data_IF_332699704492
#
_entry.id   IF_332699704492
#
_cell.length_a   1.000
_cell.length_b   1.000
_cell.length_c   1.000
_cell.angle_alpha   90.00
_cell.angle_beta   90.00
_cell.angle_gamma   90.00
#
_symmetry.space_group_name_H-M   'P 1'
#
loop_
_entity.id
_entity.type
_entity.pdbx_description
1 polymer ?
#
# COMPACT_ATOMS: atom_id res chain seq x y z
N UNK A 1 -42.01 -5.03 -7.88
CA UNK A 1 -41.17 -4.14 -7.34
C UNK A 1 -41.06 -4.37 -5.78
N UNK A 2 -39.79 -5.18 -5.24
CA UNK A 2 -40.44 -5.81 -3.76
C UNK A 2 -38.63 -5.35 -3.35
N UNK A 3 -38.86 -4.22 -2.22
CA UNK A 3 -37.07 -4.28 -1.73
C UNK A 3 -37.13 -5.05 -0.43
N UNK A 4 -35.61 -5.98 -0.03
CA UNK A 4 -35.79 -6.94 0.90
C UNK A 4 -35.15 -5.81 1.69
N UNK A 5 -35.60 -5.95 3.43
CA UNK A 5 -35.14 -5.17 4.18
C UNK A 5 -33.99 -6.13 5.27
N UNK A 6 -32.91 -5.11 5.15
CA UNK A 6 -31.71 -5.22 5.87
C UNK A 6 -32.07 -5.22 7.34
N UNK A 7 -31.44 -6.24 8.52
CA UNK A 7 -31.95 -6.41 9.65
C UNK A 7 -30.60 -6.01 10.58
N UNK A 8 -30.90 -5.09 11.15
CA UNK A 8 -30.43 -4.32 12.70
C UNK A 8 -29.57 -5.24 13.48
N UNK A 9 -28.71 -5.80 13.58
CA UNK A 9 -28.11 -6.61 14.83
C UNK A 9 -26.48 -5.82 15.28
N UNK A 10 -25.85 -4.66 15.66
CA UNK A 10 -24.37 -4.52 15.85
C UNK A 10 -24.66 -4.64 17.38
N UNK A 11 -24.44 -5.89 18.12
CA UNK A 11 -24.34 -6.14 19.50
C UNK A 11 -23.12 -5.33 19.96
N UNK A 12 -23.39 -4.40 21.05
CA UNK A 12 -22.06 -3.92 21.65
C UNK A 12 -21.33 -5.18 22.36
N UNK A 13 -19.97 -5.48 22.75
CA UNK A 13 -19.48 -6.31 24.10
C UNK A 13 -18.00 -5.56 24.24
N UNK A 14 -17.88 -4.66 24.75
CA UNK A 14 -16.95 -3.62 25.32
C UNK A 14 -16.40 -4.41 26.73
N UNK A 15 -15.46 -5.29 26.69
CA UNK A 15 -14.60 -5.75 27.27
C UNK A 15 -13.59 -5.09 27.73
N UNK A 16 -13.66 -4.57 29.85
CA UNK A 16 -12.93 -3.63 29.96
C UNK A 16 -12.03 -4.90 30.65
N UNK A 17 -10.76 -4.51 30.66
CA UNK A 17 -9.70 -5.72 30.91
C UNK A 17 -8.74 -4.72 31.67
N UNK A 18 -9.18 -4.32 32.97
CA UNK A 18 -8.14 -4.21 34.27
C UNK A 18 -6.34 -4.29 33.93
N UNK A 19 -6.20 -3.26 34.21
CA UNK A 19 -4.79 -2.72 34.85
C UNK A 19 -4.29 -3.92 35.90
N UNK A 20 -3.36 -4.45 35.36
CA UNK A 20 -2.35 -5.47 36.18
C UNK A 20 -0.97 -4.26 36.32
N UNK A 21 -0.69 -3.60 37.60
CA UNK A 21 0.38 -3.08 38.43
C UNK A 21 1.35 -4.10 38.44
N UNK A 22 3.14 -4.18 38.03
CA UNK A 22 3.52 -5.03 38.35
C UNK A 22 5.08 -4.43 37.96
N UNK A 23 5.92 -4.18 39.07
CA UNK A 23 7.76 -3.81 39.24
C UNK A 23 8.43 -3.51 38.20
N UNK A 24 8.62 -2.14 38.49
CA UNK A 24 9.99 -1.48 38.57
C UNK A 24 11.19 -1.99 39.06
N UNK A 25 12.20 -2.80 38.60
CA UNK A 25 13.28 -2.92 38.96
C UNK A 25 14.46 -1.99 38.14
N UNK A 26 15.47 -0.99 39.04
CA UNK A 26 16.00 -0.18 38.74
C UNK A 26 16.83 -1.19 38.80
N UNK A 27 17.79 -0.88 37.29
CA UNK A 27 18.77 -1.37 36.76
C UNK A 27 20.11 -0.25 35.77
N UNK A 28 20.98 -0.20 37.06
CA UNK A 28 22.35 0.34 37.08
C UNK A 28 22.61 1.39 35.43
N UNK A 29 22.72 2.64 35.12
CA UNK A 29 23.85 3.37 34.65
C UNK A 29 24.52 2.92 34.24
N UNK A 30 25.09 2.36 32.71
CA UNK A 30 26.62 2.52 32.76
C UNK A 30 26.52 2.56 31.39
N UNK A 31 27.27 4.32 31.35
CA UNK A 31 27.68 4.98 30.51
C UNK A 31 27.68 4.31 28.57
N UNK A 32 27.19 3.95 28.31
CA UNK A 32 26.60 4.16 27.05
C UNK A 32 26.93 5.27 26.24
N UNK A 33 27.75 6.21 25.85
CA UNK A 33 27.22 7.13 24.84
C UNK A 33 27.15 6.58 23.39
N UNK A 34 26.03 6.64 23.08
CA UNK A 34 25.57 6.31 21.69
C UNK A 34 26.00 7.13 21.15
N UNK A 35 26.68 6.87 20.26
CA UNK A 35 27.51 7.63 19.44
C UNK A 35 26.43 7.72 17.83
N UNK A 36 25.25 8.36 18.35
CA UNK A 36 23.78 8.46 16.76
C UNK A 36 24.67 8.74 15.40
N UNK A 37 24.90 8.10 15.06
CA UNK A 37 25.19 8.31 13.45
C UNK A 37 24.63 9.76 13.05
N UNK A 38 25.05 10.73 12.71
CA UNK A 38 24.04 11.82 12.12
C UNK A 38 24.01 11.36 10.88
N UNK A 39 24.09 10.24 10.07
CA UNK A 39 23.85 9.41 8.79
C UNK A 39 22.37 8.99 9.02
N UNK A 40 21.30 9.45 10.44
CA UNK A 40 19.81 9.47 9.77
C UNK A 40 18.60 10.66 9.78
N UNK A 41 19.69 11.52 9.31
CA UNK A 41 19.14 12.57 8.56
C UNK A 41 17.75 12.36 8.00
N UNK A 42 16.69 12.48 8.81
CA UNK A 42 15.18 12.15 8.23
C UNK A 42 15.36 12.95 7.07
N UNK A 43 15.50 12.48 5.96
CA UNK A 43 15.37 12.97 4.87
C UNK A 43 13.79 13.64 4.49
N UNK A 44 14.12 15.19 4.31
CA UNK A 44 12.75 16.22 4.20
C UNK A 44 12.56 15.82 2.89
N UNK A 45 10.74 15.71 2.93
CA UNK A 45 9.99 15.30 1.92
C UNK A 45 10.00 16.55 0.86
N UNK A 46 9.78 16.25 -0.41
CA UNK A 46 10.49 17.51 -1.38
C UNK A 46 8.97 18.14 -1.27
N UNK A 47 8.13 17.79 -1.46
CA UNK A 47 7.24 18.56 -1.48
C UNK A 47 6.61 19.44 -0.10
N UNK A 48 6.95 19.04 1.06
CA UNK A 48 7.12 19.64 2.28
C UNK A 48 6.01 18.97 3.01
N UNK A 49 5.71 19.60 4.22
CA UNK A 49 4.44 19.07 5.43
C UNK A 49 3.44 20.45 5.35
N UNK A 50 2.42 20.01 4.96
CA UNK A 50 1.26 21.03 5.19
C UNK A 50 0.59 20.56 6.10
N UNK A 51 -0.20 21.21 7.03
CA UNK A 51 -1.67 20.98 7.92
C UNK A 51 -2.71 20.66 7.27
N UNK A 52 -2.87 21.30 6.13
CA UNK A 52 -4.03 21.69 5.03
C UNK A 52 -4.41 19.92 5.02
N UNK A 53 -5.66 19.99 4.48
CA UNK A 53 -5.81 18.87 3.59
C UNK A 53 -5.52 18.70 2.47
N UNK A 54 -4.84 17.61 1.80
CA UNK A 54 -4.52 17.49 0.64
C UNK A 54 -5.81 18.42 -0.80
N UNK A 55 -6.54 17.90 -0.15
CA UNK A 55 -7.99 19.12 -0.84
C UNK A 55 -7.88 20.20 -1.27
N UNK A 56 -7.23 20.48 0.12
CA UNK A 56 -7.28 22.58 0.08
C UNK A 56 -5.93 23.08 -0.06
N UNK A 57 -5.28 21.92 -0.81
CA UNK A 57 -3.33 22.57 -0.93
C UNK A 57 -2.74 22.40 -2.14
N UNK A 58 -3.41 22.90 -3.55
CA UNK A 58 -3.24 22.71 -4.90
C UNK A 58 -1.82 22.65 -4.96
N UNK A 59 -0.93 23.60 -4.41
CA UNK A 59 0.50 23.52 -4.56
C UNK A 59 1.23 22.32 -4.16
N UNK A 60 1.05 21.82 -3.06
CA UNK A 60 1.49 20.30 -2.81
C UNK A 60 0.69 19.13 -3.47
N UNK A 61 -0.59 19.16 -3.56
CA UNK A 61 -0.88 18.29 -5.19
C UNK A 61 -0.30 18.18 -6.07
N UNK A 62 -0.11 19.53 -6.59
CA UNK A 62 0.97 19.50 -8.26
C UNK A 62 2.15 18.51 -7.67
N UNK A 63 3.20 19.65 -6.81
CA UNK A 63 4.43 18.76 -6.56
C UNK A 63 4.20 17.45 -6.33
N UNK A 64 3.32 16.55 -5.47
CA UNK A 64 2.92 15.18 -5.35
C UNK A 64 2.92 14.62 -6.69
N UNK A 65 2.15 15.04 -7.71
CA UNK A 65 2.07 14.52 -9.24
C UNK A 65 3.04 14.23 -9.76
N UNK A 66 4.54 15.26 -9.26
CA UNK A 66 5.43 15.21 -10.07
C UNK A 66 5.76 14.10 -10.45
N UNK A 67 7.06 13.93 -11.29
CA UNK A 67 8.06 12.77 -10.95
C UNK A 67 9.64 13.54 -11.74
N UNK A 68 10.40 13.75 -10.45
CA UNK A 68 11.73 14.40 -10.81
C UNK A 68 12.87 13.46 -10.58
N UNK A 69 13.72 13.41 -11.62
CA UNK A 69 14.90 12.22 -11.78
C UNK A 69 15.84 13.82 -11.17
N UNK A 70 16.15 13.47 -9.58
CA UNK A 70 17.06 14.17 -9.34
C UNK A 70 19.04 14.00 -9.67
N UNK A 71 19.91 14.98 -9.04
CA UNK A 71 21.13 14.77 -10.27
C UNK A 71 21.79 13.64 -9.06
N UNK A 72 21.28 12.71 -8.09
CA UNK A 72 22.03 11.87 -7.76
C UNK A 72 21.21 10.46 -8.78
N UNK A 73 20.27 10.85 -9.37
CA UNK A 73 19.70 9.57 -9.88
C UNK A 73 18.34 9.47 -8.69
N UNK A 74 17.63 9.73 -7.73
CA UNK A 74 17.17 9.57 -6.88
C UNK A 74 15.71 10.18 -8.02
N UNK A 75 14.54 9.71 -7.85
CA UNK A 75 13.22 10.38 -7.94
C UNK A 75 12.45 10.75 -7.09
N UNK A 76 11.92 11.75 -7.20
CA UNK A 76 11.52 13.01 -6.25
C UNK A 76 9.87 12.94 -6.90
N UNK A 77 9.07 13.43 -5.48
CA UNK A 77 8.60 13.19 -4.67
C UNK A 77 9.10 11.60 -4.34
N UNK A 78 9.21 10.50 -3.16
CA UNK A 78 9.28 9.47 -3.00
C UNK A 78 8.34 8.77 -3.48
N UNK A 79 7.98 7.16 -3.83
CA UNK A 79 6.76 6.76 -4.31
C UNK A 79 5.88 6.79 -3.28
N UNK A 80 6.40 6.30 -1.89
CA UNK A 80 5.61 5.88 -0.40
C UNK A 80 4.61 7.76 -0.76
N UNK A 81 5.25 8.42 -1.31
CA UNK A 81 4.97 9.99 -0.65
C UNK A 81 3.69 10.12 -1.53
N UNK A 82 3.86 9.30 -2.94
CA UNK A 82 2.84 9.79 -4.37
C UNK A 82 1.83 8.51 -3.88
N UNK A 83 2.38 7.30 -3.33
CA UNK A 83 1.02 6.43 -2.75
C UNK A 83 0.23 6.89 -1.85
N UNK A 84 0.79 7.35 -0.57
CA UNK A 84 -0.19 8.59 -0.02
C UNK A 84 -0.85 9.40 -0.22
N UNK A 85 -0.56 10.15 -1.45
CA UNK A 85 -1.17 11.48 -2.00
C UNK A 85 -2.43 10.25 -2.87
N UNK A 86 -2.02 9.26 -3.76
CA UNK A 86 -3.15 8.69 -4.36
C UNK A 86 -4.34 8.53 -2.85
N UNK A 87 -3.87 7.60 -2.58
CA UNK A 87 -4.85 7.58 -1.38
C UNK A 87 -5.74 8.28 -0.66
N UNK A 88 -4.90 9.48 -0.10
CA UNK A 88 -6.22 10.34 0.24
C UNK A 88 -6.99 11.18 -0.64
N UNK A 89 -6.17 11.62 -1.86
CA UNK A 89 -7.11 12.25 -2.95
C UNK A 89 -7.79 11.13 -4.01
N UNK A 90 -8.73 9.70 -3.45
CA UNK A 90 -9.39 8.80 -4.06
C UNK A 90 -10.64 9.34 -3.59
N UNK A 91 -11.35 10.32 -2.42
CA UNK A 91 -12.04 10.58 -2.16
C UNK A 91 -12.43 12.18 -3.58
N UNK A 92 -11.73 12.29 -4.09
CA UNK A 92 -11.63 13.44 -5.04
C UNK A 92 -12.21 12.77 -6.38
N UNK A 93 -13.46 13.81 -7.24
CA UNK A 93 -14.18 13.50 -8.16
C UNK A 93 -13.06 13.42 -9.59
N UNK A 94 -11.98 14.44 -9.44
CA UNK A 94 -11.02 14.62 -10.12
C UNK A 94 -9.84 13.74 -10.22
N UNK A 95 -10.42 12.54 -9.32
CA UNK A 95 -8.53 11.51 -8.89
C UNK A 95 -7.67 11.16 -9.91
N UNK A 96 -6.41 11.38 -9.48
CA UNK A 96 -5.90 11.28 -10.52
C UNK A 96 -6.10 9.69 -11.41
N UNK A 97 -5.66 9.96 -12.32
CA UNK A 97 -6.06 8.15 -13.45
C UNK A 97 -5.12 7.37 -13.03
N UNK A 98 -3.28 7.98 -12.69
CA UNK A 98 -2.28 7.22 -12.63
C UNK A 98 -2.51 6.45 -11.37
N UNK A 99 -3.37 7.16 -10.09
CA UNK A 99 -3.44 6.82 -9.06
C UNK A 99 -4.69 5.56 -9.30
N UNK A 100 -5.76 5.97 -9.86
CA UNK A 100 -6.99 5.05 -9.96
C UNK A 100 -6.23 3.80 -10.70
N UNK A 101 -5.52 4.00 -11.27
CA UNK A 101 -5.51 2.65 -12.33
C UNK A 101 -4.42 1.64 -11.64
N UNK A 102 -3.18 2.26 -10.67
CA UNK A 102 -2.75 1.30 -9.91
C UNK A 102 -3.08 1.35 -8.92
N UNK A 103 -3.83 1.99 -7.93
CA UNK A 103 -4.17 1.27 -7.10
C UNK A 103 -5.71 0.06 -7.08
N UNK A 104 -6.28 0.37 -7.96
CA UNK A 104 -7.19 -0.29 -8.57
C UNK A 104 -6.85 -1.30 -8.96
N UNK A 105 -5.88 -1.84 -9.54
CA UNK A 105 -4.72 -2.46 -10.21
C UNK A 105 -4.61 -3.50 -8.75
N UNK A 106 -3.90 -2.77 -7.62
CA UNK A 106 -3.87 -3.15 -6.53
C UNK A 106 -4.42 -3.75 -6.03
N UNK A 107 -5.92 -3.22 -5.40
CA UNK A 107 -7.00 -3.70 -4.61
C UNK A 107 -7.30 -4.82 -5.77
N UNK A 108 -7.30 -5.15 -6.48
CA UNK A 108 -7.64 -6.25 -7.74
C UNK A 108 -6.83 -7.86 -7.40
N UNK A 109 -5.97 -7.24 -6.21
CA UNK A 109 -5.35 -9.11 -6.17
C UNK A 109 -5.55 -9.59 -5.36
N UNK A 110 -5.65 -10.95 -5.12
CA UNK A 110 -6.07 -12.03 -4.45
C UNK A 110 -6.09 -11.59 -2.87
N UNK A 111 -4.78 -11.47 -3.00
CA UNK A 111 -4.25 -10.52 -1.18
C UNK A 111 -5.16 -9.88 -1.05
N UNK A 112 -6.11 -8.76 -1.30
CA UNK A 112 -6.98 -8.09 -1.34
C UNK A 112 -8.92 -8.29 -1.28
N UNK A 113 -8.80 -9.36 -1.41
CA UNK A 113 -10.03 -9.71 -2.00
C UNK A 113 -10.46 -10.18 -3.68
N UNK A 114 -9.44 -9.97 -4.59
CA UNK A 114 -9.89 -10.07 -6.11
C UNK A 114 -10.39 -9.47 -6.75
N UNK A 115 -10.85 -8.39 -6.30
CA UNK A 115 -11.88 -7.80 -6.98
C UNK A 115 -11.39 -5.97 -7.67
N UNK A 116 -11.18 -5.94 -9.15
CA UNK A 116 -10.52 -4.46 -8.58
C UNK A 116 -11.99 -3.47 -9.19
N UNK A 117 -13.05 -4.24 -9.39
CA UNK A 117 -14.35 -3.75 -9.97
C UNK A 117 -14.66 -2.50 -8.59
N UNK A 118 -14.86 -2.78 -7.38
CA UNK A 118 -15.62 -2.62 -6.49
C UNK A 118 -14.45 -0.67 -7.00
N UNK A 119 -13.01 -0.42 -6.36
CA UNK A 119 -12.36 0.47 -6.40
C UNK A 119 -12.64 1.12 -7.72
N UNK A 120 -12.83 0.50 -9.16
CA UNK A 120 -13.02 1.50 -10.29
C UNK A 120 -14.99 1.97 -10.93
N UNK A 121 -16.03 1.40 -9.62
CA UNK A 121 -17.04 1.50 -9.44
C UNK A 121 -17.81 2.43 -8.73
N UNK A 122 -17.20 2.24 -7.54
CA UNK A 122 -17.69 3.09 -6.35
C UNK A 122 -17.32 4.44 -6.84
N UNK A 123 -18.83 5.18 -6.00
CA UNK A 123 -18.57 6.68 -6.02
C UNK A 123 -17.33 7.14 -5.09
N UNK A 124 -16.81 8.56 -4.90
CA UNK A 124 -15.94 8.75 -4.61
C UNK A 124 -15.66 8.56 -3.43
N UNK A 125 -16.74 8.85 -2.25
CA UNK A 125 -16.52 8.60 -1.18
C UNK A 125 -16.49 7.28 -0.25
N UNK A 126 -17.07 6.26 -1.08
CA UNK A 126 -17.20 5.03 -1.26
C UNK A 126 -15.78 4.24 -1.45
N UNK A 127 -15.66 4.77 -2.66
CA UNK A 127 -14.21 4.41 -2.98
C UNK A 127 -12.66 5.04 -2.27
N UNK A 128 -13.00 5.92 -1.20
CA UNK A 128 -12.20 6.35 0.04
C UNK A 128 -12.17 5.47 0.97
N UNK A 129 -13.27 4.97 1.32
CA UNK A 129 -13.62 3.83 2.51
C UNK A 129 -13.02 2.75 2.24
N UNK A 130 -13.25 2.17 1.33
CA UNK A 130 -13.06 1.11 0.64
C UNK A 130 -11.96 1.34 0.39
N UNK A 131 -10.78 1.36 0.20
CA UNK A 131 -9.10 1.68 -0.02
C UNK A 131 -8.67 1.91 1.83
N UNK A 132 -9.34 3.15 2.43
CA UNK A 132 -8.79 2.46 3.68
C UNK A 132 -8.97 1.65 5.11
N UNK A 133 -10.39 1.32 4.81
CA UNK A 133 -11.32 -0.33 5.41
C UNK A 133 -10.43 -1.24 4.75
N UNK A 134 -9.80 -1.35 3.51
CA UNK A 134 -9.14 -3.06 3.41
C UNK A 134 -7.71 -2.89 3.50
N UNK A 135 -7.55 -2.19 3.79
CA UNK A 135 -5.74 -1.47 4.34
C UNK A 135 -6.15 -1.45 5.31
N UNK A 136 -6.74 -0.94 6.51
CA UNK A 136 -6.60 -1.24 7.84
C UNK A 136 -7.59 -2.91 8.33
N UNK A 137 -7.84 -3.46 7.60
CA UNK A 137 -8.39 -4.59 7.70
C UNK A 137 -6.99 -5.62 7.51
N UNK A 138 -6.69 -5.36 6.48
CA UNK A 138 -4.95 -6.25 6.37
C UNK A 138 -4.22 -6.17 7.29
N UNK A 139 -3.85 -5.14 7.62
CA UNK A 139 -2.72 -4.68 8.73
C UNK A 139 -3.31 -5.41 10.26
N UNK A 140 -4.21 -5.25 10.54
CA UNK A 140 -5.16 -5.30 11.91
C UNK A 140 -5.25 -6.60 12.03
N UNK A 141 -5.50 -7.57 10.55
CA UNK A 141 -5.18 -9.19 10.60
C UNK A 141 -3.72 -9.62 11.18
N UNK A 142 -2.75 -8.86 10.73
CA UNK A 142 -1.31 -9.51 10.71
C UNK A 142 -0.98 -10.14 9.46
N UNK A 143 -0.49 -9.53 8.55
CA UNK A 143 0.10 -10.02 7.79
C UNK A 143 1.39 -10.96 7.90
N UNK A 144 0.80 -12.48 7.34
CA UNK A 144 2.14 -13.28 7.05
C UNK A 144 3.23 -12.83 6.01
N UNK A 145 3.94 -13.89 6.04
CA UNK A 145 5.15 -13.64 5.15
C UNK A 145 4.88 -14.13 3.79
N UNK A 146 4.15 -14.70 3.76
CA UNK A 146 3.45 -14.92 2.16
C UNK A 146 2.54 -14.02 2.06
N UNK A 147 1.67 -13.70 2.90
CA UNK A 147 0.55 -12.40 2.01
C UNK A 147 1.59 -11.35 1.71
N UNK A 148 2.61 -11.29 2.61
CA UNK A 148 3.65 -9.94 2.40
C UNK A 148 4.59 -10.08 0.84
N UNK A 149 4.97 -11.15 0.67
CA UNK A 149 5.74 -11.68 -1.03
C UNK A 149 4.61 -11.27 -2.01
N UNK A 150 3.30 -11.91 -1.77
CA UNK A 150 1.92 -11.66 -3.11
C UNK A 150 1.76 -10.63 -3.10
N UNK A 151 1.80 -9.40 -1.72
CA UNK A 151 1.77 -7.84 -1.81
C UNK A 151 2.85 -7.45 -2.72
N UNK A 152 3.66 -7.91 -2.57
CA UNK A 152 4.91 -7.24 -2.65
C UNK A 152 5.94 -7.00 -4.72
N UNK A 153 4.31 -9.17 -5.02
CA UNK A 153 4.67 -9.04 -6.63
C UNK A 153 3.80 -8.25 -6.61
N UNK A 154 2.54 -8.30 -7.09
CA UNK A 154 1.34 -7.35 -6.84
C UNK A 154 1.68 -6.02 -7.40
N UNK A 155 2.38 -5.51 -6.22
CA UNK A 155 2.34 -4.22 -6.69
C UNK A 155 3.80 -3.98 -7.60
N UNK A 156 4.37 -4.93 -8.02
CA UNK A 156 5.68 -4.86 -9.12
C UNK A 156 4.51 -5.13 -10.41
N UNK A 157 4.02 -5.81 -10.15
CA UNK A 157 2.99 -6.40 -11.65
C UNK A 157 1.88 -4.89 -11.82
N UNK A 158 1.10 -4.44 -10.58
CA UNK A 158 0.56 -2.95 -11.41
C UNK A 158 1.60 -2.46 -11.44
N UNK A 159 2.20 -1.54 -10.78
CA UNK A 159 3.45 -1.12 -11.65
C UNK A 159 3.72 -0.80 -12.71
N UNK A 160 4.30 -1.80 -13.06
CA UNK A 160 4.63 -2.21 -14.15
C UNK A 160 3.33 -1.73 -15.61
N UNK A 161 2.69 -2.31 -15.17
CA UNK A 161 1.31 -2.38 -16.15
C UNK A 161 0.56 -0.85 -16.21
N UNK A 162 0.72 0.03 -15.38
CA UNK A 162 0.11 1.45 -14.98
C UNK A 162 1.42 2.55 -15.39
N UNK A 163 2.48 1.87 -14.45
CA UNK A 163 3.70 3.25 -15.23
C UNK A 163 4.21 3.02 -16.00
N UNK A 164 4.69 4.24 -16.47
CA UNK A 164 5.80 4.53 -17.80
C UNK A 164 7.31 4.76 -16.64
N UNK A 165 8.21 5.13 -17.92
CA UNK A 165 9.23 5.20 -17.14
C UNK A 165 9.52 5.80 -16.21
N UNK A 166 9.26 7.22 -15.58
CA UNK A 166 9.74 7.48 -14.47
C UNK A 166 9.30 7.08 -12.98
N UNK A 167 7.93 7.17 -13.24
CA UNK A 167 7.25 6.49 -11.89
C UNK A 167 7.73 5.02 -12.22
N UNK A 168 7.33 4.36 -12.90
CA UNK A 168 8.00 2.99 -12.56
C UNK A 168 9.50 3.00 -12.28
N UNK A 169 10.45 3.90 -12.51
CA UNK A 169 11.76 4.11 -12.12
C UNK A 169 11.64 4.30 -10.78
N UNK A 170 10.96 5.35 -9.92
CA UNK A 170 10.20 5.92 -8.52
C UNK A 170 9.78 4.43 -8.02
N UNK A 171 9.09 3.75 -8.01
CA UNK A 171 8.78 2.52 -7.61
C UNK A 171 9.83 1.18 -7.73
N UNK A 172 10.62 1.41 -8.60
CA UNK A 172 11.90 0.67 -8.92
C UNK A 172 12.44 0.66 -7.27
N UNK A 173 13.59 2.30 -7.30
CA UNK A 173 14.18 2.41 -5.89
C UNK A 173 13.66 2.56 -5.29
N UNK A 174 11.76 2.80 -4.93
CA UNK A 174 10.79 1.92 -3.72
C UNK A 174 10.91 0.15 -3.54
N UNK A 175 11.24 -0.60 -4.42
CA UNK A 175 11.15 -1.82 -4.07
C UNK A 175 12.50 -2.43 -3.66
N UNK A 176 13.23 -2.09 -4.38
CA UNK A 176 14.63 -2.34 -4.02
C UNK A 176 15.19 -2.02 -2.72
N UNK A 177 14.97 -0.56 -1.95
CA UNK A 177 15.04 0.25 -1.16
C UNK A 177 14.25 -1.10 0.28
N UNK A 178 13.03 -1.50 -0.35
CA UNK A 178 12.47 -2.72 1.10
C UNK A 178 13.12 -3.72 0.74
N UNK A 179 14.18 -4.08 -0.07
CA UNK A 179 14.83 -5.42 0.04
C UNK A 179 14.31 -6.35 0.24
N UNK A 180 13.32 -6.57 -0.49
CA UNK A 180 12.33 -8.20 -0.64
C UNK A 180 12.95 -9.56 -0.24
N UNK A 181 14.37 -9.97 -0.74
CA UNK A 181 15.44 -10.63 -0.47
C UNK A 181 15.55 -11.23 0.78
N UNK A 182 15.59 -9.99 1.46
CA UNK A 182 15.83 -10.71 3.73
C UNK A 182 14.80 -11.09 3.79
N UNK A 183 13.39 -10.81 3.38
CA UNK A 183 12.38 -12.10 4.02
C UNK A 183 12.31 -12.89 2.79
N UNK A 184 12.69 -13.53 1.96
CA UNK A 184 12.78 -14.48 1.63
C UNK A 184 11.98 -14.19 0.35
N UNK A 185 11.48 -13.52 -0.07
CA UNK A 185 10.80 -13.41 -1.26
C UNK A 185 11.17 -12.64 -2.51
N UNK A 186 11.04 -13.67 -3.59
CA UNK A 186 11.68 -13.32 -5.11
C UNK A 186 10.57 -12.83 -5.80
N UNK A 187 10.62 -10.91 -5.51
CA UNK A 187 10.32 -10.15 -6.03
C UNK A 187 10.97 -9.64 -7.08
N UNK A 188 10.67 -9.58 -8.45
CA UNK A 188 11.04 -8.52 -9.56
C UNK A 188 10.98 -7.38 -9.58
N UNK A 189 11.78 -6.31 -8.92
CA UNK A 189 11.48 -4.36 -8.72
C UNK A 189 12.00 -4.11 -10.18
N UNK A 190 12.03 -4.81 -11.04
CA UNK A 190 11.95 -4.29 -12.52
C UNK A 190 11.31 -4.99 -13.77
N UNK A 191 10.39 -5.95 -13.35
CA UNK A 191 9.69 -6.84 -14.28
C UNK A 191 8.83 -7.95 -13.36
N UNK A 192 7.30 -7.36 -13.18
CA UNK A 192 6.76 -9.10 -12.92
C UNK A 192 6.53 -9.52 -14.30
N UNK A 193 7.48 -10.35 -14.79
CA UNK A 193 6.34 -11.62 -15.52
C UNK A 193 5.82 -12.60 -14.29
N UNK A 194 4.33 -11.84 -14.33
CA UNK A 194 2.83 -13.12 -13.91
C UNK A 194 3.17 -14.22 -14.51
N UNK A 195 3.84 -15.36 -13.81
CA UNK A 195 3.30 -16.66 -14.04
C UNK A 195 2.03 -16.68 -13.50
N UNK A 196 0.83 -16.70 -14.21
CA UNK A 196 -0.59 -17.08 -14.19
C UNK A 196 -0.49 -18.53 -13.45
N UNK A 197 -0.66 -18.53 -11.70
CA UNK A 197 -0.35 -20.11 -11.38
C UNK A 197 -1.67 -20.82 -11.31
N UNK A 198 -2.46 -20.56 -12.81
CA UNK A 198 -3.90 -21.37 -12.81
C UNK A 198 -3.76 -22.05 -14.51
N UNK A 199 -2.80 -22.13 -14.87
CA UNK A 199 -2.63 -22.83 -15.78
C UNK A 199 -1.93 -24.44 -15.73
N UNK A 200 -1.78 -24.58 -14.48
CA UNK A 200 -1.42 -26.36 -13.76
C UNK A 200 -2.98 -26.90 -13.89
N UNK A 201 -2.90 -28.11 -14.90
CA UNK A 201 -3.28 -29.02 -15.42
C UNK A 201 -5.16 -28.80 -15.03
N UNK A 202 -5.51 -28.39 -16.05
CA UNK A 202 -6.30 -28.92 -17.17
C UNK A 202 -6.11 -30.08 -17.90
N UNK A 203 -5.16 -30.98 -17.30
CA UNK A 203 -5.25 -32.39 -17.60
C UNK A 203 -6.28 -32.99 -18.23
N UNK A 204 -7.06 -33.41 -19.05
CA UNK A 204 -7.01 -34.12 -20.16
C UNK A 204 -7.36 -35.42 -19.09
N UNK A 205 -9.26 -34.96 -18.27
CA UNK A 205 -10.06 -35.67 -17.95
C UNK A 205 -10.83 -36.46 -19.18
N UNK A 206 -10.50 -36.37 -20.59
CA UNK A 206 -10.97 -37.13 -21.36
C UNK A 206 -10.58 -38.57 -21.94
N UNK A 207 -10.65 -39.14 -20.82
CA UNK A 207 -10.04 -40.37 -21.36
C UNK A 207 -11.82 -41.06 -21.58
N UNK A 208 -12.44 -41.30 -22.75
CA UNK A 208 -12.44 -42.89 -23.43
C UNK A 208 -13.39 -43.20 -22.36
N UNK A 209 -14.97 -43.27 -22.60
CA UNK A 209 -15.85 -44.15 -22.94
C UNK A 209 -16.84 -43.81 -24.18
#
# INVERSE_FOLDING_TARGET
MSAPAMSSAMARRIAVLSLGLLGASAQDDTNNTFTVSPSLLLEEPLCGYSKRNIDEDPLRRHCLRQCILGPDGIVHPYFDEWEEYCRDTAGMMDWDPECSSYLCCLFGCEVWGGDSTQCLSEDPTERYNFLQESRAQMFSAGITREQRCTLEKCNAYCAKQVFMTCRETQYTQQCEKSNPALYGCDVNCNGAFYFPLTWVFSVLALRFF
#
